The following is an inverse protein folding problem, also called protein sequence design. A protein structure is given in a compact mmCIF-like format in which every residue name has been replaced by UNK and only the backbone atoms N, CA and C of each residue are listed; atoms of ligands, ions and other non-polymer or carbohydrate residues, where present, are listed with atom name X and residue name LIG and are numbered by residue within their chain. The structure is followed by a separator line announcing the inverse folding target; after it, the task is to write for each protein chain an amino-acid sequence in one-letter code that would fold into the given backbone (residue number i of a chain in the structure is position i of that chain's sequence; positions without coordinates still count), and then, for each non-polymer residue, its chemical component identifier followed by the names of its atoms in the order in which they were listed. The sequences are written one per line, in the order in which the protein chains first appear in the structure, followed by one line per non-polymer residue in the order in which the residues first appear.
data_IF_178664190298
#
_entry.id   IF_178664190298
#
_cell.length_a   1.000
_cell.length_b   1.000
_cell.length_c   1.000
_cell.angle_alpha   90.00
_cell.angle_beta   90.00
_cell.angle_gamma   90.00
#
_symmetry.space_group_name_H-M   'P 1'
#
loop_
_entity.id
_entity.type
_entity.pdbx_description
1 polymer ?
#
# COMPACT_ATOMS: atom_id res chain seq x y z
N UNK A 1 -38.81 102.20 3.17
CA UNK A 1 -38.93 100.99 2.02
C UNK A 1 -39.54 100.32 2.96
N UNK A 2 -40.26 99.20 2.08
CA UNK A 2 -41.45 98.08 2.40
C UNK A 2 -40.93 96.87 3.52
N UNK A 3 -41.34 96.90 4.61
CA UNK A 3 -40.75 95.35 5.43
C UNK A 3 -41.16 94.66 4.72
N UNK A 4 -42.24 94.30 4.06
CA UNK A 4 -42.52 93.34 3.18
C UNK A 4 -41.68 93.00 2.24
N UNK A 5 -40.62 93.25 1.95
CA UNK A 5 -39.40 93.20 0.78
C UNK A 5 -38.66 92.55 1.67
N UNK A 6 -38.29 93.06 2.54
CA UNK A 6 -37.35 92.59 3.55
C UNK A 6 -37.78 91.23 3.84
N UNK A 7 -38.51 91.25 4.82
CA UNK A 7 -39.16 89.35 4.96
C UNK A 7 -39.02 88.64 3.97
N UNK A 8 -38.84 88.93 2.78
CA UNK A 8 -39.28 88.35 1.14
C UNK A 8 -37.79 88.06 1.33
N UNK A 9 -36.73 88.92 0.99
CA UNK A 9 -35.73 88.53 0.78
C UNK A 9 -34.83 86.94 2.52
N UNK A 10 -35.28 87.48 3.47
CA UNK A 10 -34.91 86.63 4.37
C UNK A 10 -35.15 85.38 4.06
N UNK A 11 -36.92 85.15 3.66
CA UNK A 11 -37.47 83.98 3.49
C UNK A 11 -36.69 83.12 2.29
N UNK A 12 -36.13 83.85 1.32
CA UNK A 12 -35.75 83.48 0.09
C UNK A 12 -34.12 82.97 0.63
N UNK A 13 -33.79 83.81 1.13
CA UNK A 13 -32.16 83.80 1.92
C UNK A 13 -32.34 82.19 2.59
N UNK A 14 -33.11 82.28 3.65
CA UNK A 14 -33.33 80.75 4.66
C UNK A 14 -33.61 80.00 3.79
N UNK A 15 -34.25 79.86 2.54
CA UNK A 15 -34.38 78.48 1.82
C UNK A 15 -33.66 77.83 1.44
N UNK A 16 -32.31 79.08 0.34
CA UNK A 16 -31.37 78.54 -0.18
C UNK A 16 -30.43 78.36 0.53
N UNK A 17 -30.48 78.64 2.17
CA UNK A 17 -29.49 77.78 3.09
C UNK A 17 -30.15 76.53 3.27
N UNK A 18 -31.13 76.30 3.49
CA UNK A 18 -31.87 75.01 3.95
C UNK A 18 -32.02 73.92 3.11
N UNK A 19 -32.08 74.11 2.00
CA UNK A 19 -32.64 73.58 0.82
C UNK A 19 -30.83 72.91 0.31
N UNK A 20 -29.56 72.93 0.74
CA UNK A 20 -28.49 72.30 0.74
C UNK A 20 -28.60 71.15 2.32
N UNK A 21 -28.56 71.99 3.29
CA UNK A 21 -29.01 71.17 4.66
C UNK A 21 -29.87 69.44 4.65
N UNK A 22 -31.09 70.14 4.00
CA UNK A 22 -31.69 69.32 3.97
C UNK A 22 -31.88 67.82 3.10
N UNK A 23 -30.89 68.38 1.88
CA UNK A 23 -29.97 67.48 0.67
C UNK A 23 -29.25 66.42 1.43
N UNK A 24 -28.35 67.13 2.47
CA UNK A 24 -27.58 66.44 2.79
C UNK A 24 -27.58 65.58 4.17
N UNK A 25 -28.80 65.98 4.68
CA UNK A 25 -29.35 65.00 5.58
C UNK A 25 -30.37 63.90 4.99
N UNK A 26 -31.12 64.05 4.00
CA UNK A 26 -32.00 63.17 3.03
C UNK A 26 -31.20 62.27 2.65
N UNK A 27 -30.19 62.57 1.37
CA UNK A 27 -29.61 61.58 0.65
C UNK A 27 -28.04 61.39 1.61
N UNK A 28 -28.01 60.80 2.38
CA UNK A 28 -27.39 60.24 3.14
C UNK A 28 -26.04 59.66 2.43
N UNK A 29 -24.87 60.32 2.09
CA UNK A 29 -23.38 59.85 2.06
C UNK A 29 -23.60 57.94 1.60
N UNK A 30 -23.60 58.49 -0.14
CA UNK A 30 -23.47 56.64 -0.81
C UNK A 30 -22.37 55.93 -0.19
N UNK A 31 -22.94 55.15 0.71
CA UNK A 31 -22.43 53.33 1.50
C UNK A 31 -21.78 52.85 0.38
N UNK A 32 -20.79 52.67 0.20
CA UNK A 32 -20.38 51.86 -0.94
C UNK A 32 -20.87 49.99 -0.55
N UNK A 33 -22.17 49.65 -1.05
CA UNK A 33 -22.68 48.10 -0.57
C UNK A 33 -21.03 47.33 -0.78
N UNK A 34 -20.43 46.95 0.03
CA UNK A 34 -19.75 45.23 0.32
C UNK A 34 -20.30 44.03 0.46
N UNK A 35 -20.31 43.52 0.03
CA UNK A 35 -20.77 41.87 0.33
C UNK A 35 -19.57 41.12 1.32
N UNK A 36 -20.18 41.15 2.37
CA UNK A 36 -19.54 40.41 3.82
C UNK A 36 -20.33 39.16 3.56
N UNK A 37 -19.01 37.73 4.21
CA UNK A 37 -19.52 36.45 4.29
C UNK A 37 -19.10 36.32 5.90
N UNK A 38 -20.23 35.85 6.24
CA UNK A 38 -20.02 35.60 7.61
C UNK A 38 -19.10 34.11 7.67
N UNK A 39 -17.96 34.11 8.43
CA UNK A 39 -16.99 33.08 8.69
C UNK A 39 -17.76 32.11 10.02
N UNK A 40 -17.85 30.81 9.11
CA UNK A 40 -18.40 29.44 10.01
C UNK A 40 -16.65 28.26 9.88
N UNK A 41 -16.58 28.21 11.78
CA UNK A 41 -15.67 26.66 11.68
C UNK A 41 -16.18 25.77 11.48
N UNK A 42 -15.47 24.99 10.20
CA UNK A 42 -15.56 23.63 9.76
C UNK A 42 -14.79 23.17 9.97
N UNK A 43 -14.73 21.63 10.56
CA UNK A 43 -13.63 20.70 10.82
C UNK A 43 -13.77 20.25 8.91
N UNK A 44 -12.37 20.33 8.70
CA UNK A 44 -11.86 19.67 7.15
C UNK A 44 -11.13 18.74 7.81
N UNK A 45 -11.59 17.28 7.70
CA UNK A 45 -10.57 16.05 7.56
C UNK A 45 -9.86 15.93 5.92
N UNK A 46 -8.68 15.87 6.16
CA UNK A 46 -7.81 15.83 4.68
C UNK A 46 -7.62 14.73 4.82
N UNK A 47 -8.37 13.88 3.89
CA UNK A 47 -8.28 12.45 3.08
C UNK A 47 -6.86 12.10 2.26
N UNK A 48 -6.21 11.16 2.46
CA UNK A 48 -5.07 11.22 1.68
C UNK A 48 -5.27 9.48 1.13
N UNK A 49 -5.25 9.64 -0.53
CA UNK A 49 -5.29 8.64 -0.93
C UNK A 49 -3.95 7.78 -0.93
N UNK A 50 -3.90 6.52 -0.42
CA UNK A 50 -2.39 5.59 -0.76
C UNK A 50 -2.97 5.15 -1.74
N UNK A 51 -2.32 4.68 -2.64
CA UNK A 51 -2.50 3.57 -3.90
C UNK A 51 -1.38 2.62 -3.36
N UNK A 52 -1.44 1.73 -3.26
CA UNK A 52 -0.72 0.33 -3.39
C UNK A 52 -1.42 -1.00 -3.72
N UNK A 53 -0.46 -2.17 -4.35
CA UNK A 53 -0.90 -3.19 -4.33
C UNK A 53 -0.67 -4.21 -3.16
N UNK A 54 -1.89 -5.35 -3.04
CA UNK A 54 -1.22 -6.24 -1.65
C UNK A 54 -0.22 -7.19 -2.68
N UNK A 55 0.28 -7.13 -2.01
CA UNK A 55 1.63 -8.85 -1.92
C UNK A 55 1.39 -9.81 -1.03
N UNK A 56 1.84 -11.30 -1.11
CA UNK A 56 2.05 -11.66 0.23
C UNK A 56 3.23 -11.67 1.11
N UNK A 57 3.22 -11.78 2.10
CA UNK A 57 4.35 -11.49 2.74
C UNK A 57 5.42 -12.59 2.60
N UNK A 58 5.16 -13.64 2.20
CA UNK A 58 5.85 -14.87 1.44
C UNK A 58 5.96 -15.46 0.64
N UNK A 59 6.51 -15.14 -0.48
CA UNK A 59 6.38 -15.94 -1.84
C UNK A 59 7.50 -16.94 -2.21
N UNK A 60 7.54 -18.23 -2.30
CA UNK A 60 8.27 -18.91 -2.76
C UNK A 60 8.41 -19.68 -3.95
N UNK A 61 9.19 -19.73 -4.90
CA UNK A 61 9.11 -20.64 -6.42
C UNK A 61 9.67 -21.76 -5.99
N UNK A 62 8.93 -22.81 -5.93
CA UNK A 62 9.55 -24.57 -5.91
C UNK A 62 10.46 -24.63 -7.29
N UNK A 63 11.29 -24.90 -7.09
CA UNK A 63 11.98 -25.83 -8.37
C UNK A 63 12.67 -26.70 -7.82
N UNK A 64 12.88 -27.91 -8.96
CA UNK A 64 13.59 -29.72 -8.43
C UNK A 64 15.27 -29.26 -8.33
N UNK A 65 15.38 -29.65 -7.50
CA UNK A 65 17.34 -29.49 -6.90
C UNK A 65 17.98 -30.26 -7.89
N UNK A 66 17.46 -31.50 -8.36
CA UNK A 66 17.55 -31.98 -9.72
C UNK A 66 17.22 -31.82 -11.04
N UNK A 67 17.75 -31.99 -12.17
CA UNK A 67 17.24 -32.03 -13.28
C UNK A 67 16.53 -33.48 -13.44
N UNK A 68 15.52 -33.62 -14.20
CA UNK A 68 14.75 -34.76 -14.19
C UNK A 68 13.49 -35.06 -14.99
N UNK A 69 12.57 -36.07 -15.06
CA UNK A 69 12.02 -35.84 -16.09
C UNK A 69 10.81 -35.98 -14.50
N UNK A 70 9.55 -35.43 -14.57
CA UNK A 70 8.51 -35.33 -14.15
C UNK A 70 7.75 -36.71 -14.14
N UNK A 71 7.79 -37.56 -13.01
CA UNK A 71 7.36 -38.75 -12.97
C UNK A 71 6.10 -39.14 -12.29
N UNK A 72 5.44 -38.09 -11.44
CA UNK A 72 3.89 -38.07 -10.88
C UNK A 72 4.05 -36.81 -10.52
N UNK A 73 2.97 -35.94 -10.53
CA UNK A 73 2.51 -34.42 -10.06
C UNK A 73 1.61 -35.44 -8.83
N UNK A 74 1.36 -34.66 -7.40
CA UNK A 74 0.58 -34.91 -6.18
C UNK A 74 -0.61 -33.99 -6.27
N UNK A 75 -0.48 -32.70 -6.63
CA UNK A 75 -1.40 -31.47 -6.36
C UNK A 75 -2.25 -30.69 -7.94
N UNK A 76 -3.05 -30.16 -7.20
CA UNK A 76 -3.70 -29.81 -8.73
C UNK A 76 -3.78 -27.94 -7.92
N UNK A 77 -3.81 -27.32 -9.16
CA UNK A 77 -3.50 -25.96 -9.41
C UNK A 77 -4.96 -25.18 -7.77
N UNK A 78 -4.15 -24.36 -7.28
CA UNK A 78 -4.93 -23.99 -5.77
C UNK A 78 -5.34 -24.75 -4.99
N UNK A 79 -4.50 -26.00 -4.89
CA UNK A 79 -4.07 -26.90 -3.50
C UNK A 79 -3.40 -26.11 -2.60
N UNK A 80 -3.86 -26.38 -1.14
CA UNK A 80 -3.22 -25.69 0.13
C UNK A 80 -2.38 -26.95 0.25
N UNK A 81 -0.73 -26.36 0.55
CA UNK A 81 -0.28 -27.31 0.74
C UNK A 81 0.96 -26.93 1.79
N UNK A 82 1.29 -27.94 2.51
CA UNK A 82 2.13 -27.39 4.12
C UNK A 82 3.53 -27.99 4.02
N UNK A 83 4.60 -27.33 4.78
CA UNK A 83 5.47 -27.91 4.63
C UNK A 83 5.87 -28.98 4.81
N UNK A 84 6.66 -30.00 3.98
CA UNK A 84 6.61 -31.63 3.90
C UNK A 84 6.02 -31.89 3.03
N UNK A 85 5.21 -31.77 2.53
CA UNK A 85 4.09 -32.45 1.25
C UNK A 85 4.84 -32.43 0.17
N UNK A 86 4.62 -34.04 -0.49
CA UNK A 86 5.14 -34.64 -1.46
C UNK A 86 4.24 -33.69 -2.76
N UNK A 87 4.71 -32.94 -3.23
CA UNK A 87 4.26 -32.03 -4.85
C UNK A 87 4.62 -32.59 -5.60
N UNK A 88 5.78 -33.20 -6.34
CA UNK A 88 6.17 -33.79 -7.37
C UNK A 88 7.15 -34.86 -7.11
N UNK A 89 7.35 -35.67 -8.09
CA UNK A 89 8.18 -36.40 -7.68
C UNK A 89 8.69 -36.67 -9.42
N UNK A 90 10.65 -36.34 -9.07
CA UNK A 90 10.93 -36.51 -10.45
C UNK A 90 11.61 -38.45 -10.51
N UNK A 91 11.33 -38.37 -12.05
CA UNK A 91 12.19 -39.70 -12.14
C UNK A 91 13.26 -40.18 -11.44
N UNK A 92 13.49 -41.10 -10.55
CA UNK A 92 14.95 -41.45 -10.16
C UNK A 92 15.34 -42.80 -10.47
N UNK A 93 14.87 -43.41 -11.09
CA UNK A 93 15.59 -44.91 -11.84
C UNK A 93 16.84 -45.24 -11.42
N UNK A 94 17.54 -44.11 -12.52
CA UNK A 94 18.99 -43.87 -12.61
C UNK A 94 19.71 -43.84 -11.08
N UNK A 95 19.16 -42.98 -10.45
CA UNK A 95 19.87 -42.53 -9.04
C UNK A 95 19.33 -44.05 -8.21
N UNK A 96 18.43 -44.41 -8.39
CA UNK A 96 18.15 -45.38 -7.25
C UNK A 96 19.10 -47.33 -7.97
N UNK A 97 19.62 -47.17 -9.03
CA UNK A 97 20.36 -48.09 -9.65
C UNK A 97 21.76 -47.59 -9.16
N UNK A 98 22.34 -46.65 -9.10
CA UNK A 98 23.35 -45.81 -8.83
C UNK A 98 23.87 -46.13 -7.31
N UNK A 99 23.03 -46.25 -6.40
CA UNK A 99 22.56 -46.25 -5.05
C UNK A 99 22.97 -47.68 -4.92
N UNK A 100 21.83 -48.39 -5.63
CA UNK A 100 21.97 -49.90 -5.36
C UNK A 100 23.72 -50.74 -5.68
N UNK A 101 24.32 -50.07 -6.50
CA UNK A 101 25.76 -50.32 -7.09
C UNK A 101 26.44 -50.07 -5.80
N UNK A 102 26.53 -48.71 -5.51
CA UNK A 102 27.29 -48.53 -4.82
C UNK A 102 27.29 -48.81 -3.13
N UNK A 103 26.17 -49.90 -2.98
CA UNK A 103 25.89 -50.13 -1.57
C UNK A 103 26.19 -51.38 -1.68
N UNK A 104 26.11 -52.60 -3.03
CA UNK A 104 26.76 -53.64 -3.19
C UNK A 104 28.53 -53.60 -3.00
N UNK A 105 29.06 -52.19 -3.59
CA UNK A 105 30.82 -52.24 -3.59
C UNK A 105 30.86 -52.02 -2.00
N UNK A 106 29.93 -51.54 -1.08
CA UNK A 106 29.86 -51.42 -0.01
C UNK A 106 30.54 -52.24 1.25
N UNK A 107 28.82 -53.64 0.37
CA UNK A 107 28.80 -54.95 1.43
C UNK A 107 30.01 -55.90 0.87
N UNK A 108 30.64 -55.99 -0.55
CA UNK A 108 31.61 -56.60 -0.77
C UNK A 108 33.06 -56.27 0.04
N UNK A 109 32.83 -54.89 0.38
CA UNK A 109 34.46 -54.38 0.86
C UNK A 109 34.23 -54.76 2.72
N UNK A 110 32.97 -54.62 3.24
CA UNK A 110 32.76 -55.09 4.18
C UNK A 110 33.23 -56.75 4.90
N UNK A 111 32.59 -57.27 4.01
CA UNK A 111 33.05 -58.97 4.06
C UNK A 111 34.23 -59.34 3.25
N UNK A 112 35.05 -58.27 2.92
CA UNK A 112 36.39 -58.47 2.86
C UNK A 112 37.15 -58.18 3.97
N UNK A 113 36.92 -57.17 4.49
CA UNK A 113 37.22 -56.61 6.17
C UNK A 113 36.85 -58.02 6.98
N UNK A 114 36.00 -57.88 6.92
CA UNK A 114 35.60 -59.29 8.04
C UNK A 114 36.52 -60.48 7.56
N UNK A 115 36.51 -60.76 6.44
CA UNK A 115 37.45 -61.78 5.86
C UNK A 115 38.60 -61.86 6.17
N UNK A 116 39.32 -60.40 5.81
CA UNK A 116 40.70 -60.80 6.52
C UNK A 116 40.69 -60.11 8.08
N UNK A 117 39.95 -59.81 9.44
CA UNK A 117 40.00 -59.84 10.16
C UNK A 117 39.95 -61.78 10.74
N UNK A 118 38.77 -62.29 10.50
CA UNK A 118 38.82 -64.12 10.79
C UNK A 118 39.83 -64.35 10.30
N UNK A 119 41.02 -64.03 8.95
CA UNK A 119 42.07 -64.86 8.96
C UNK A 119 43.41 -64.27 10.12
N UNK A 120 42.94 -63.23 10.37
CA UNK A 120 44.55 -62.93 11.62
C UNK A 120 44.38 -63.76 12.69
N UNK A 121 43.04 -63.55 13.56
CA UNK A 121 42.31 -64.11 14.22
C UNK A 121 42.50 -65.51 14.53
N UNK A 122 42.88 -66.34 13.72
CA UNK A 122 43.49 -67.58 12.89
C UNK A 122 44.74 -68.01 13.11
N UNK A 123 45.87 -66.55 12.51
CA UNK A 123 46.96 -66.61 12.72
C UNK A 123 47.60 -66.79 14.13
N UNK A 124 46.80 -66.27 15.08
CA UNK A 124 47.00 -65.15 16.32
C UNK A 124 47.04 -66.85 17.62
N UNK A 125 46.24 -67.74 17.27
CA UNK A 125 46.30 -68.93 17.91
C UNK A 125 47.32 -69.98 17.40
#
# INVERSE_FOLDING_TARGET
MNAKKLLLVVFIAGTVVALPFVNRIVFGVNSKEVNVSTLSQRVISPSILASGYLAHEEEVMLSSEIIGKVAALFVEEGDVVVQGDLVLRVDDKNFIAGLEQSEAAVRINTIDIERQIVRIDNLER
#
